data_IF_659500193877
#
_entry.id   IF_659500193877
#
_cell.length_a   1.000
_cell.length_b   1.000
_cell.length_c   1.000
_cell.angle_alpha   90.00
_cell.angle_beta   90.00
_cell.angle_gamma   90.00
#
_symmetry.space_group_name_H-M   'P 1'
#
loop_
_entity.id
_entity.type
_entity.pdbx_description
1 polymer ?
#
# COMPACT_ATOMS: atom_id res chain seq x y z
N UNK A 1 20.38 6.23 1.15
CA UNK A 1 19.78 6.72 0.45
C UNK A 1 18.42 6.66 0.27
N UNK A 2 17.44 7.33 0.93
CA UNK A 2 15.57 7.15 0.83
C UNK A 2 15.05 6.60 -0.48
N UNK A 3 15.87 6.68 -2.07
CA UNK A 3 15.01 6.23 -3.07
C UNK A 3 15.30 4.62 -3.41
N UNK A 4 15.48 3.58 -2.33
CA UNK A 4 15.20 2.28 -2.00
C UNK A 4 13.84 1.84 -1.37
N UNK A 5 12.95 2.86 -0.54
CA UNK A 5 12.22 2.67 -0.12
C UNK A 5 10.66 2.77 -1.52
N UNK A 6 9.83 0.66 -1.02
CA UNK A 6 9.11 1.13 -2.13
C UNK A 6 7.97 0.90 -1.37
N UNK A 7 7.07 1.14 -1.83
CA UNK A 7 5.23 0.87 -1.57
C UNK A 7 4.59 0.18 -2.24
N UNK A 8 3.71 -0.70 -1.48
CA UNK A 8 2.46 -1.11 -2.13
C UNK A 8 1.16 -0.71 -1.06
N UNK A 9 -0.23 -0.70 -1.26
CA UNK A 9 -1.03 -0.65 -0.85
C UNK A 9 -2.17 -1.25 -1.35
N UNK A 10 -3.33 -1.63 -0.15
CA UNK A 10 -4.22 -2.45 -1.03
C UNK A 10 -6.00 -1.94 -0.37
N UNK A 11 -7.08 -2.05 -0.37
CA UNK A 11 -8.20 -1.32 -0.31
C UNK A 11 -8.73 -2.61 -0.32
N UNK A 12 -8.72 -3.06 1.37
CA UNK A 12 -10.10 -4.61 1.51
C UNK A 12 -11.29 -4.55 0.70
N UNK A 13 -11.68 -5.30 0.05
CA UNK A 13 -12.79 -5.25 -0.56
C UNK A 13 -12.82 -4.80 -1.74
N UNK A 14 -11.92 -4.14 -2.15
CA UNK A 14 -11.81 -3.46 -3.84
C UNK A 14 -11.21 -3.79 -4.79
N UNK A 15 -9.62 -4.17 -4.32
CA UNK A 15 -8.24 -4.49 -4.24
C UNK A 15 -8.36 -5.80 -4.08
N UNK A 16 -8.21 -7.02 -5.24
CA UNK A 16 -8.14 -8.33 -5.43
C UNK A 16 -6.38 -8.56 -4.51
N UNK A 17 -5.69 -7.86 -5.09
CA UNK A 17 -4.25 -7.79 -4.67
C UNK A 17 -2.96 -6.48 -4.14
N UNK A 18 -2.06 -6.53 -3.66
CA UNK A 18 -1.60 -5.58 -3.41
C UNK A 18 -1.44 -4.81 -4.34
N UNK A 19 -1.42 -3.14 -4.87
CA UNK A 19 -0.95 -2.85 -5.81
C UNK A 19 0.54 -1.81 -5.06
N UNK A 20 1.20 -2.26 -6.37
CA UNK A 20 2.59 -2.09 -5.87
C UNK A 20 3.06 -0.96 -6.85
N UNK A 21 3.40 0.66 -5.73
CA UNK A 21 3.13 2.06 -5.98
C UNK A 21 4.89 2.17 -5.97
N UNK A 22 5.85 1.43 -6.16
CA UNK A 22 7.09 1.47 -6.71
C UNK A 22 7.64 2.53 -5.34
N UNK A 23 8.42 4.16 -5.66
CA UNK A 23 8.65 5.31 -5.17
C UNK A 23 7.42 6.11 -4.59
N UNK A 24 6.28 5.68 -5.75
CA UNK A 24 4.94 6.86 -5.11
C UNK A 24 4.15 6.81 -4.22
N UNK A 25 3.88 7.65 -3.54
CA UNK A 25 3.09 7.89 -1.68
C UNK A 25 1.23 8.41 -2.12
N UNK A 26 1.20 8.03 -3.09
CA UNK A 26 0.06 8.65 -3.71
C UNK A 26 -0.77 7.74 -4.30
N UNK A 27 -2.14 6.78 -3.66
CA UNK A 27 -3.04 5.77 -4.30
C UNK A 27 -3.79 6.90 -4.74
N UNK A 28 -5.28 6.66 -5.87
CA UNK A 28 -6.12 6.86 -6.07
C UNK A 28 -7.39 6.41 -6.38
N UNK A 29 -8.57 6.07 -5.68
CA UNK A 29 -9.81 4.94 -5.78
C UNK A 29 -10.69 6.15 -6.38
N UNK A 30 -11.60 6.15 -7.30
CA UNK A 30 -12.42 6.52 -8.23
C UNK A 30 -13.58 5.71 -7.90
N UNK A 31 -14.81 6.11 -7.79
CA UNK A 31 -16.22 5.27 -7.69
C UNK A 31 -16.61 4.21 -7.21
N UNK A 32 -15.55 4.62 -5.50
CA UNK A 32 -16.21 3.65 -4.63
C UNK A 32 -17.56 3.52 -4.03
N UNK A 33 -18.18 2.26 -3.85
CA UNK A 33 -19.37 2.32 -3.35
C UNK A 33 -19.88 2.60 -1.86
N UNK A 34 -20.69 2.76 -1.41
CA UNK A 34 -21.07 3.45 0.00
C UNK A 34 -20.78 2.24 1.16
N UNK A 35 -19.81 2.13 1.99
CA UNK A 35 -19.45 1.06 2.73
C UNK A 35 -17.95 1.38 3.63
N UNK A 36 -17.91 0.45 4.18
CA UNK A 36 -16.82 0.33 5.42
C UNK A 36 -15.56 -0.30 4.24
N UNK A 37 -14.27 0.25 4.31
CA UNK A 37 -13.00 -0.33 3.59
C UNK A 37 -11.81 -0.12 4.56
N UNK A 38 -10.93 -1.04 4.33
CA UNK A 38 -9.48 -0.91 5.10
C UNK A 38 -8.79 -0.53 4.23
N UNK A 39 -7.87 0.76 4.55
CA UNK A 39 -6.39 0.91 3.34
C UNK A 39 -5.51 0.24 4.13
N UNK A 40 -5.20 -0.33 3.43
CA UNK A 40 -3.89 -1.28 3.88
C UNK A 40 -2.35 -0.79 3.05
N UNK A 41 -1.03 -0.36 3.71
CA UNK A 41 0.10 0.14 3.33
C UNK A 41 1.26 -0.68 3.93
N UNK A 42 1.87 -0.64 3.00
CA UNK A 42 3.17 -1.82 3.46
C UNK A 42 4.67 -0.91 2.51
N UNK A 43 5.72 -0.97 3.01
CA UNK A 43 6.78 -0.48 2.56
C UNK A 43 7.91 -1.32 3.02
N UNK A 44 8.86 -1.56 2.22
CA UNK A 44 10.19 -1.87 2.23
C UNK A 44 11.19 -1.28 3.25
N UNK A 45 11.60 -1.70 3.67
CA UNK A 45 13.16 -0.63 4.56
C UNK A 45 14.04 -0.88 3.49
N UNK A 46 15.18 -0.15 4.38
CA UNK A 46 16.02 0.37 3.42
C UNK A 46 16.85 -1.07 2.54
N UNK A 47 17.14 -2.49 3.10
CA UNK A 47 17.51 -3.31 2.67
C UNK A 47 15.97 -4.03 1.57
N UNK A 48 15.25 -3.37 1.32
CA UNK A 48 14.20 -3.57 0.10
C UNK A 48 13.23 -5.10 0.62
N UNK A 49 13.27 -5.50 1.95
CA UNK A 49 12.92 -6.45 2.77
C UNK A 49 11.51 -5.60 3.14
N UNK A 50 10.05 -6.45 2.35
CA UNK A 50 8.73 -5.71 3.25
C UNK A 50 8.55 -5.69 4.77
N UNK A 51 8.49 -4.69 5.37
CA UNK A 51 7.73 -4.45 7.03
C UNK A 51 7.18 -5.58 7.06
N UNK A 52 7.37 -6.77 7.82
CA UNK A 52 6.21 -7.63 8.28
C UNK A 52 5.11 -6.76 9.67
N UNK A 53 5.61 -5.50 9.67
CA UNK A 53 4.77 -5.69 10.95
C UNK A 53 4.25 -3.37 10.20
N UNK A 54 3.24 -4.02 9.41
CA UNK A 54 2.11 -2.86 9.41
C UNK A 54 1.17 -2.96 10.56
N UNK A 55 1.54 -2.19 11.28
CA UNK A 55 0.40 -2.14 12.49
C UNK A 55 -0.79 -1.74 12.01
N UNK A 56 -2.19 -2.65 12.44
CA UNK A 56 -3.49 -1.43 12.28
C UNK A 56 -3.87 -0.20 12.70
#
# INVERSE_FOLDING_TARGET
MPEKNRYAYMLENFDPDWVQAGTKREATYTNLDPGTYTFRVRATNNDGIWNPRARP
#
